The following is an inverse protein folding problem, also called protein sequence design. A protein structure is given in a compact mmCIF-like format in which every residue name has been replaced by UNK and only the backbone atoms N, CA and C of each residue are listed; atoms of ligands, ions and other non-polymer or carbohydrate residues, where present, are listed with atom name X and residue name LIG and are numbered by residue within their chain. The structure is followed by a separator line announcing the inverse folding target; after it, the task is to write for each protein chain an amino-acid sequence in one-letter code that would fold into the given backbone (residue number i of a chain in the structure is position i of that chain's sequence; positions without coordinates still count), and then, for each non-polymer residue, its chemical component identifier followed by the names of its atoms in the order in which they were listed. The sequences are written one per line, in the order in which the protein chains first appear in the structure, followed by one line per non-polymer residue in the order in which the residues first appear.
data_IF_419413412684
#
_entry.id   IF_419413412684
#
_cell.length_a   1.000
_cell.length_b   1.000
_cell.length_c   1.000
_cell.angle_alpha   90.00
_cell.angle_beta   90.00
_cell.angle_gamma   90.00
#
_symmetry.space_group_name_H-M   'P 1'
#
loop_
_entity.id
_entity.type
_entity.pdbx_description
1 polymer ?
#
# COMPACT_ATOMS: atom_id res chain seq x y z
N UNK A 1 -17.75 -14.70 -38.56
CA UNK A 1 -17.27 -13.36 -37.59
C UNK A 1 -16.13 -13.62 -37.28
N UNK A 2 -14.97 -12.74 -37.74
CA UNK A 2 -13.96 -12.87 -36.47
C UNK A 2 -13.91 -11.72 -35.23
N UNK A 3 -13.15 -12.47 -33.92
CA UNK A 3 -13.56 -12.08 -32.68
C UNK A 3 -13.07 -10.44 -32.73
N UNK A 4 -12.34 -10.45 -34.14
CA UNK A 4 -11.67 -8.58 -34.08
C UNK A 4 -12.70 -8.12 -34.25
N UNK A 5 -13.80 -8.32 -35.48
CA UNK A 5 -14.82 -7.81 -35.31
C UNK A 5 -15.53 -7.54 -34.31
N UNK A 6 -15.75 -8.71 -33.44
CA UNK A 6 -16.52 -8.88 -32.06
C UNK A 6 -16.09 -7.82 -31.53
N UNK A 7 -14.79 -7.30 -31.29
CA UNK A 7 -14.06 -6.20 -30.48
C UNK A 7 -14.45 -5.23 -30.75
N UNK A 8 -14.84 -4.11 -31.96
CA UNK A 8 -15.46 -3.17 -32.28
C UNK A 8 -16.50 -2.83 -32.04
N UNK A 9 -17.54 -3.86 -31.67
CA UNK A 9 -18.99 -3.53 -30.68
C UNK A 9 -18.89 -3.22 -29.40
N UNK A 10 -17.29 -3.98 -29.03
CA UNK A 10 -17.16 -3.74 -27.35
C UNK A 10 -16.69 -2.40 -27.03
N UNK A 11 -15.31 -1.70 -27.60
CA UNK A 11 -15.05 -0.44 -27.99
C UNK A 11 -16.05 0.73 -28.50
N UNK A 12 -17.19 0.01 -28.65
CA UNK A 12 -18.74 0.57 -29.29
C UNK A 12 -19.44 1.35 -28.25
N UNK A 13 -19.68 0.11 -26.90
CA UNK A 13 -20.51 0.36 -25.95
C UNK A 13 -21.46 -0.79 -26.29
N UNK A 14 -21.51 -1.38 -27.45
CA UNK A 14 -22.70 -2.05 -27.88
C UNK A 14 -22.45 -3.71 -27.73
N UNK A 15 -22.37 -3.98 -25.96
CA UNK A 15 -22.54 -5.17 -25.84
C UNK A 15 -23.20 -6.11 -25.55
N UNK A 16 -24.67 -5.79 -26.37
CA UNK A 16 -25.87 -6.71 -26.32
C UNK A 16 -25.37 -7.42 -27.86
N UNK A 17 -24.70 -6.80 -29.07
CA UNK A 17 -24.36 -6.83 -30.06
C UNK A 17 -23.39 -8.42 -29.66
N UNK A 18 -22.06 -7.34 -28.99
CA UNK A 18 -20.77 -8.49 -29.29
C UNK A 18 -21.36 -9.46 -28.18
N UNK A 19 -21.98 -9.39 -27.30
CA UNK A 19 -22.70 -11.14 -26.70
C UNK A 19 -23.24 -12.18 -27.66
N UNK A 20 -24.05 -11.54 -28.77
CA UNK A 20 -24.81 -12.25 -29.76
C UNK A 20 -23.63 -13.04 -30.80
N UNK A 21 -22.50 -11.69 -30.86
CA UNK A 21 -21.23 -12.89 -31.51
C UNK A 21 -20.43 -14.20 -30.52
N UNK A 22 -20.55 -13.27 -29.47
CA UNK A 22 -19.47 -14.55 -28.38
C UNK A 22 -20.34 -16.13 -28.21
N UNK A 23 -21.60 -15.32 -28.30
CA UNK A 23 -22.66 -17.34 -28.87
C UNK A 23 -21.99 -17.98 -29.83
N UNK A 24 -21.70 -17.25 -31.01
CA UNK A 24 -21.82 -17.85 -32.20
C UNK A 24 -19.76 -18.38 -32.00
N UNK A 25 -19.37 -18.16 -31.39
CA UNK A 25 -17.41 -18.44 -31.10
C UNK A 25 -17.50 -19.87 -30.85
N UNK A 26 -17.12 -20.64 -31.88
CA UNK A 26 -17.05 -22.45 -31.41
C UNK A 26 -15.66 -22.58 -30.68
N UNK A 27 -14.72 -21.84 -30.88
CA UNK A 27 -13.40 -21.90 -30.53
C UNK A 27 -13.84 -21.52 -28.62
N UNK A 28 -13.82 -22.68 -27.52
CA UNK A 28 -14.28 -22.67 -26.14
C UNK A 28 -13.26 -21.16 -25.47
N UNK A 29 -11.87 -21.64 -25.69
CA UNK A 29 -10.94 -20.44 -25.41
C UNK A 29 -10.76 -19.39 -25.44
N UNK A 30 -11.38 -18.77 -26.92
CA UNK A 30 -11.42 -17.78 -27.41
C UNK A 30 -12.85 -17.32 -27.11
N UNK A 31 -13.68 -18.16 -26.96
CA UNK A 31 -15.28 -17.64 -26.70
C UNK A 31 -15.06 -17.30 -24.67
N UNK A 32 -14.41 -17.96 -24.08
CA UNK A 32 -14.28 -17.55 -22.35
C UNK A 32 -13.35 -16.47 -22.20
N UNK A 33 -12.43 -15.81 -22.98
CA UNK A 33 -12.24 -14.73 -23.24
C UNK A 33 -13.06 -13.31 -23.80
N UNK A 34 -13.19 -13.63 -24.62
CA UNK A 34 -14.38 -12.87 -25.07
C UNK A 34 -15.46 -12.42 -24.33
N UNK A 35 -16.26 -13.60 -23.39
CA UNK A 35 -17.09 -13.48 -22.51
C UNK A 35 -16.43 -12.58 -21.24
N UNK A 36 -15.37 -12.75 -20.85
CA UNK A 36 -14.63 -12.03 -20.14
C UNK A 36 -14.44 -10.48 -20.52
N UNK A 37 -14.06 -10.41 -21.78
CA UNK A 37 -14.38 -9.20 -22.46
C UNK A 37 -15.34 -8.18 -22.35
N UNK A 38 -16.67 -9.02 -22.72
CA UNK A 38 -17.82 -8.15 -22.50
C UNK A 38 -18.09 -8.35 -21.04
N UNK A 39 -17.95 -9.16 -20.08
CA UNK A 39 -18.39 -9.42 -18.17
C UNK A 39 -17.52 -8.33 -18.31
N UNK A 40 -16.26 -7.72 -17.86
CA UNK A 40 -15.81 -6.72 -17.87
C UNK A 40 -16.16 -5.50 -18.30
N UNK A 41 -16.57 -4.92 -19.48
CA UNK A 41 -17.26 -3.53 -20.02
C UNK A 41 -18.91 -3.61 -19.04
N UNK A 42 -19.32 -4.54 -19.08
CA UNK A 42 -20.58 -4.27 -18.07
C UNK A 42 -19.98 -3.75 -16.96
N UNK A 43 -18.96 -4.63 -15.65
CA UNK A 43 -19.11 -3.99 -14.58
C UNK A 43 -18.46 -2.71 -14.46
N UNK A 44 -17.34 -2.52 -15.83
CA UNK A 44 -17.25 -1.14 -15.35
C UNK A 44 -18.27 -0.25 -15.72
N UNK A 45 -19.29 -0.57 -16.61
CA UNK A 45 -20.34 0.65 -16.69
C UNK A 45 -21.29 0.30 -15.73
N UNK A 46 -20.65 -0.09 -14.40
CA UNK A 46 -21.71 -0.67 -12.77
C UNK A 46 -22.98 -1.40 -13.45
N UNK A 47 -22.84 -2.13 -14.64
CA UNK A 47 -23.99 -3.32 -14.51
C UNK A 47 -23.57 -5.00 -13.97
N UNK A 48 -23.66 -4.75 -12.87
CA UNK A 48 -23.07 -6.08 -11.91
C UNK A 48 -23.83 -7.10 -12.02
N UNK A 49 -24.86 -6.85 -12.54
CA UNK A 49 -25.66 -8.21 -12.29
C UNK A 49 -25.80 -8.49 -13.70
N UNK A 50 -25.58 -7.58 -14.51
CA UNK A 50 -25.49 -8.51 -15.92
C UNK A 50 -24.00 -9.28 -16.41
N UNK A 51 -22.43 -8.15 -15.80
CA UNK A 51 -21.58 -9.19 -15.87
C UNK A 51 -21.55 -10.56 -14.86
N UNK A 52 -22.09 -10.60 -13.73
CA UNK A 52 -22.62 -11.87 -12.90
C UNK A 52 -22.81 -12.96 -14.01
N UNK A 53 -23.91 -12.91 -14.25
CA UNK A 53 -24.64 -13.46 -15.54
C UNK A 53 -23.73 -14.02 -16.32
N UNK A 54 -22.69 -13.17 -16.88
CA UNK A 54 -21.67 -14.04 -17.74
C UNK A 54 -20.75 -14.40 -17.33
N UNK A 55 -19.94 -14.43 -15.96
CA UNK A 55 -19.32 -14.79 -15.20
C UNK A 55 -19.52 -16.21 -15.10
N UNK A 56 -20.62 -16.67 -14.87
CA UNK A 56 -21.19 -17.91 -14.85
C UNK A 56 -20.71 -19.14 -15.97
N UNK A 57 -20.51 -18.22 -16.88
CA UNK A 57 -20.18 -19.23 -17.82
C UNK A 57 -18.62 -19.32 -18.69
N UNK A 58 -17.87 -18.29 -17.78
CA UNK A 58 -16.40 -18.03 -18.12
C UNK A 58 -15.77 -19.25 -17.18
N UNK A 59 -14.30 -20.03 -17.60
CA UNK A 59 -13.89 -21.25 -17.34
C UNK A 59 -12.64 -21.01 -17.27
N UNK A 60 -12.57 -20.07 -17.59
CA UNK A 60 -10.57 -19.76 -17.62
C UNK A 60 -10.23 -18.39 -16.44
N UNK A 61 -9.03 -18.00 -16.12
CA UNK A 61 -8.89 -17.30 -14.72
C UNK A 61 -9.29 -15.83 -14.83
N UNK A 62 -9.39 -15.31 -16.27
CA UNK A 62 -10.00 -14.18 -16.48
C UNK A 62 -11.35 -13.66 -15.83
N UNK A 63 -12.36 -15.23 -15.46
CA UNK A 63 -13.34 -15.04 -14.37
C UNK A 63 -12.90 -14.09 -13.28
N UNK A 64 -11.48 -14.09 -12.57
CA UNK A 64 -11.52 -13.30 -11.44
C UNK A 64 -10.83 -12.09 -11.23
N UNK A 65 -10.20 -11.52 -12.39
CA UNK A 65 -10.37 -10.33 -12.58
C UNK A 65 -11.91 -9.62 -13.04
N UNK A 66 -12.98 -10.27 -13.34
CA UNK A 66 -14.49 -9.22 -13.80
C UNK A 66 -14.99 -9.52 -12.43
N UNK A 67 -14.93 -10.40 -11.80
CA UNK A 67 -15.36 -10.60 -10.17
C UNK A 67 -14.72 -9.46 -9.26
N UNK A 68 -13.19 -9.08 -9.02
CA UNK A 68 -12.54 -7.71 -8.55
C UNK A 68 -13.35 -6.66 -8.98
N UNK A 69 -13.88 -6.77 -10.20
CA UNK A 69 -14.61 -5.39 -11.03
C UNK A 69 -15.69 -5.22 -10.19
N UNK A 70 -16.57 -6.24 -10.02
CA UNK A 70 -17.88 -6.41 -9.53
C UNK A 70 -17.82 -6.06 -7.68
N UNK A 71 -17.22 -6.81 -7.63
CA UNK A 71 -16.47 -6.55 -5.86
C UNK A 71 -16.51 -5.07 -5.49
N UNK A 72 -15.51 -4.57 -6.31
CA UNK A 72 -15.58 -3.01 -6.56
C UNK A 72 -16.85 -1.79 -6.21
N UNK A 73 -17.91 -2.51 -7.43
CA UNK A 73 -18.70 -1.85 -7.92
C UNK A 73 -19.63 -1.89 -6.91
N UNK A 74 -19.83 -3.09 -5.77
CA UNK A 74 -20.46 -3.04 -4.93
C UNK A 74 -19.93 -2.43 -3.70
N UNK A 75 -18.89 -2.43 -3.36
CA UNK A 75 -18.23 -1.56 -2.28
C UNK A 75 -18.43 -0.08 -2.67
N UNK A 76 -18.46 0.29 -3.65
CA UNK A 76 -18.83 1.76 -4.08
C UNK A 76 -20.33 2.24 -4.43
N UNK A 77 -21.26 1.20 -4.02
CA UNK A 77 -22.68 1.23 -4.17
C UNK A 77 -23.17 1.11 -2.52
N UNK A 78 -22.04 0.91 -1.76
CA UNK A 78 -22.10 0.70 -0.30
C UNK A 78 -22.80 -0.86 0.24
N UNK A 79 -22.69 -1.69 -0.67
CA UNK A 79 -23.35 -3.23 -0.81
C UNK A 79 -22.35 -4.04 -0.07
N UNK A 80 -21.59 -3.58 1.00
CA UNK A 80 -20.65 -4.61 1.57
C UNK A 80 -20.73 -6.53 1.66
N UNK A 81 -22.27 -6.74 1.76
CA UNK A 81 -22.29 -8.55 2.25
C UNK A 81 -22.48 -8.86 0.62
N UNK A 82 -22.82 -8.16 -0.26
CA UNK A 82 -22.90 -8.55 -1.86
C UNK A 82 -21.60 -8.84 -2.02
N UNK A 83 -20.44 -7.67 -2.13
CA UNK A 83 -19.07 -7.73 -2.14
C UNK A 83 -18.67 -8.48 -1.86
N UNK A 84 -18.74 -8.93 -0.22
CA UNK A 84 -17.95 -10.32 0.06
C UNK A 84 -18.20 -11.85 0.16
N UNK A 85 -19.49 -11.43 -0.64
CA UNK A 85 -20.02 -12.95 -1.30
C UNK A 85 -19.37 -13.26 -2.44
N UNK A 86 -19.31 -12.24 -3.62
CA UNK A 86 -18.57 -12.48 -4.63
C UNK A 86 -17.20 -12.38 -4.53
N UNK A 87 -16.56 -11.52 -3.23
CA UNK A 87 -15.26 -11.93 -3.20
C UNK A 87 -14.64 -13.09 -2.47
N UNK A 88 -15.73 -14.16 -2.02
CA UNK A 88 -15.19 -15.60 -1.78
C UNK A 88 -15.26 -16.54 -2.82
N UNK A 89 -15.99 -16.26 -4.13
CA UNK A 89 -16.04 -17.24 -5.44
C UNK A 89 -14.87 -16.85 -6.20
N UNK A 90 -14.19 -15.69 -5.81
CA UNK A 90 -13.10 -15.56 -6.42
C UNK A 90 -11.94 -16.46 -5.97
N UNK A 91 -10.90 -17.04 -6.78
CA UNK A 91 -10.30 -18.00 -6.70
C UNK A 91 -8.60 -17.83 -6.35
N UNK A 92 -8.21 -17.76 -5.21
CA UNK A 92 -6.68 -17.53 -4.66
C UNK A 92 -6.27 -18.82 -5.46
N UNK A 93 -5.58 -18.74 -6.47
CA UNK A 93 -4.71 -19.48 -6.81
C UNK A 93 -2.96 -19.72 -6.49
N UNK A 94 -2.44 -20.56 -5.68
CA UNK A 94 -1.35 -21.03 -5.24
C UNK A 94 -0.06 -20.52 -5.97
N UNK A 95 -0.46 -20.16 -6.79
CA UNK A 95 1.12 -18.87 -7.64
C UNK A 95 0.74 -17.79 -7.88
N UNK A 96 1.87 -16.92 -7.85
CA UNK A 96 1.38 -15.65 -7.16
C UNK A 96 1.30 -14.62 -8.66
N UNK A 97 0.53 -14.83 -9.75
CA UNK A 97 0.62 -14.58 -10.86
C UNK A 97 -0.32 -13.17 -11.13
N UNK A 98 -1.47 -13.72 -10.68
CA UNK A 98 -2.73 -12.81 -10.41
C UNK A 98 -3.62 -13.15 -9.19
N UNK A 99 -3.10 -12.20 -8.28
CA UNK A 99 -3.84 -12.21 -7.60
C UNK A 99 -5.47 -10.95 -7.23
N UNK A 100 -6.26 -11.38 -8.09
CA UNK A 100 -7.61 -10.74 -7.67
C UNK A 100 -8.16 -11.37 -6.58
N UNK A 101 -7.62 -11.43 -5.75
CA UNK A 101 -8.37 -11.78 -4.30
C UNK A 101 -8.06 -11.19 -3.30
N UNK A 102 -6.59 -10.59 -3.64
CA UNK A 102 -6.30 -9.45 -2.91
C UNK A 102 -6.82 -7.95 -3.33
N UNK A 103 -7.14 -7.74 -4.27
CA UNK A 103 -7.82 -6.51 -4.89
C UNK A 103 -8.92 -6.46 -4.05
N UNK A 104 -9.80 -7.66 -4.05
CA UNK A 104 -11.12 -7.70 -4.29
C UNK A 104 -11.18 -7.60 -2.20
N UNK A 105 -10.66 -8.03 -1.65
CA UNK A 105 -10.56 -8.14 0.08
C UNK A 105 -10.03 -6.65 0.14
N UNK A 106 -8.90 -6.07 -0.19
CA UNK A 106 -8.48 -4.78 -0.04
C UNK A 106 -9.28 -3.68 -0.13
N UNK A 107 -10.60 -4.15 -1.69
CA UNK A 107 -11.41 -2.99 -1.90
C UNK A 107 -12.58 -2.79 -0.90
N UNK A 108 -12.96 -4.74 -0.32
CA UNK A 108 -13.68 -3.87 0.54
C UNK A 108 -13.71 -3.52 2.20
N UNK A 109 -12.26 -3.79 3.06
CA UNK A 109 -11.71 -3.38 3.94
C UNK A 109 -11.18 -1.73 3.57
N UNK A 110 -10.87 -1.29 2.87
CA UNK A 110 -10.53 0.17 2.49
C UNK A 110 -12.67 0.65 2.04
N UNK A 111 -13.01 0.63 1.76
CA UNK A 111 -14.58 0.55 1.87
C UNK A 111 -15.57 1.01 3.06
N UNK A 112 -15.24 -0.11 3.58
CA UNK A 112 -15.85 0.20 5.04
C UNK A 112 -15.30 1.19 5.72
N UNK A 113 -13.38 1.26 5.80
CA UNK A 113 -13.05 2.34 6.24
C UNK A 113 -13.26 3.48 5.56
N UNK A 114 -14.07 3.74 4.15
CA UNK A 114 -14.07 4.89 3.77
C UNK A 114 -15.56 5.25 4.02
N UNK A 115 -16.40 4.38 4.57
CA UNK A 115 -17.62 4.58 5.14
C UNK A 115 -17.89 4.69 6.48
N UNK A 116 -16.47 5.22 7.11
CA UNK A 116 -16.03 5.50 8.14
C UNK A 116 -16.76 4.13 9.32
N UNK A 117 -16.96 3.18 9.01
CA UNK A 117 -16.98 1.71 9.63
C UNK A 117 -15.84 0.59 9.88
N UNK A 118 -14.35 1.75 10.43
CA UNK A 118 -13.55 0.84 10.40
C UNK A 118 -13.83 -0.13 11.42
N UNK A 119 -14.95 -0.59 12.15
CA UNK A 119 -14.91 -2.05 13.37
C UNK A 119 -15.31 -3.31 12.76
N UNK A 120 -15.88 -2.73 11.03
CA UNK A 120 -16.55 -3.55 10.59
C UNK A 120 -15.35 -3.84 9.68
N UNK A 121 -14.41 -3.35 9.34
CA UNK A 121 -13.47 -3.48 8.13
C UNK A 121 -12.10 -4.36 8.90
N UNK A 122 -11.98 -3.86 10.20
CA UNK A 122 -11.47 -4.83 11.10
C UNK A 122 -11.92 -6.53 11.13
N UNK A 123 -13.11 -6.62 11.91
CA UNK A 123 -14.06 -7.98 11.78
C UNK A 123 -13.59 -8.39 10.46
N UNK A 124 -13.54 -7.60 9.50
CA UNK A 124 -13.46 -8.73 7.92
C UNK A 124 -12.12 -9.02 8.00
N UNK A 125 -11.19 -8.24 8.06
CA UNK A 125 -10.15 -8.45 7.80
C UNK A 125 -9.52 -9.60 8.28
N UNK A 126 -9.84 -9.59 10.32
CA UNK A 126 -9.43 -10.64 11.49
C UNK A 126 -10.05 -11.93 10.79
N UNK A 127 -11.16 -11.82 10.01
CA UNK A 127 -11.82 -13.13 9.86
C UNK A 127 -11.31 -13.45 8.09
N UNK A 128 -10.39 -13.16 7.96
CA UNK A 128 -9.63 -13.62 6.48
C UNK A 128 -8.92 -15.21 7.11
N UNK A 129 -8.79 -16.07 6.44
CA UNK A 129 -8.47 -17.04 6.60
C UNK A 129 -7.01 -16.98 6.06
N UNK A 130 -6.41 -16.55 4.67
CA UNK A 130 -5.20 -16.23 4.27
C UNK A 130 -4.70 -14.94 4.94
N UNK A 131 -3.02 -15.28 5.54
CA UNK A 131 -2.64 -14.25 6.58
C UNK A 131 -2.30 -13.19 5.49
N UNK A 132 -1.92 -13.35 3.96
CA UNK A 132 -1.39 -12.38 3.21
C UNK A 132 -3.05 -11.62 2.70
N UNK A 133 -4.23 -12.11 2.65
CA UNK A 133 -4.96 -11.25 2.08
C UNK A 133 -5.59 -10.72 3.44
N UNK A 134 -5.38 -11.03 4.62
CA UNK A 134 -5.36 -10.28 5.81
C UNK A 134 -4.44 -9.04 5.92
N UNK A 135 -3.56 -9.21 5.58
CA UNK A 135 -1.99 -8.56 5.67
C UNK A 135 -2.48 -6.82 4.61
N UNK A 136 -3.17 -7.18 3.60
CA UNK A 136 -3.66 -6.42 2.40
C UNK A 136 -4.77 -5.47 3.20
N UNK A 137 -5.38 -6.22 3.80
CA UNK A 137 -7.33 -5.98 4.45
C UNK A 137 -6.93 -4.92 4.55
N UNK A 138 -5.62 -5.47 6.30
CA UNK A 138 -5.55 -4.42 7.20
C UNK A 138 -4.49 -3.37 6.62
N UNK A 139 -3.59 -3.53 5.74
CA UNK A 139 -3.18 -2.18 5.02
C UNK A 139 -3.63 -0.99 4.47
N UNK A 140 -4.71 -1.78 3.44
CA UNK A 140 -6.01 -0.51 2.98
C UNK A 140 -7.07 -0.11 4.16
N UNK A 141 -7.06 -0.50 5.50
CA UNK A 141 -7.50 0.12 6.65
C UNK A 141 -6.61 1.24 6.89
N UNK A 142 -5.10 0.75 7.55
CA UNK A 142 -4.06 1.66 7.91
C UNK A 142 -3.89 3.08 7.09
N UNK A 143 -4.04 2.37 5.91
CA UNK A 143 -4.16 3.64 4.70
C UNK A 143 -5.23 4.69 4.50
N UNK A 144 -6.35 4.24 5.03
CA UNK A 144 -7.40 4.76 5.29
C UNK A 144 -7.48 5.95 6.60
N UNK A 145 -6.67 5.36 7.44
CA UNK A 145 -6.62 6.18 8.90
C UNK A 145 -5.81 6.87 8.76
N UNK A 146 -4.55 7.05 7.79
CA UNK A 146 -4.08 7.83 7.32
C UNK A 146 -3.97 8.76 6.62
N UNK A 147 -5.30 8.66 5.43
CA UNK A 147 -5.86 9.83 4.72
C UNK A 147 -6.75 10.82 6.09
N UNK A 148 -7.24 10.31 7.06
CA UNK A 148 -8.07 10.79 7.95
C UNK A 148 -6.91 11.55 8.62
N UNK A 149 -5.50 11.20 9.05
CA UNK A 149 -4.53 12.03 9.89
C UNK A 149 -4.37 11.51 11.12
N UNK A 150 -5.28 10.22 11.04
CA UNK A 150 -5.38 9.17 12.69
C UNK A 150 -4.25 8.00 12.88
N UNK A 151 -3.04 8.87 12.79
CA UNK A 151 -1.82 7.72 12.60
C UNK A 151 -1.79 6.98 13.97
N UNK A 152 -2.44 7.50 15.59
CA UNK A 152 -2.19 6.58 16.44
C UNK A 152 -3.09 5.31 15.93
N UNK A 153 -3.88 5.06 15.13
CA UNK A 153 -4.64 4.34 14.77
C UNK A 153 -4.02 3.00 13.91
N UNK A 154 -2.99 3.49 13.00
CA UNK A 154 -2.62 2.80 12.55
C UNK A 154 -0.96 2.29 13.34
N UNK A 155 -0.49 3.31 14.16
CA UNK A 155 0.43 2.68 14.66
C UNK A 155 -0.08 1.42 15.89
N UNK A 156 -1.28 1.09 16.53
CA UNK A 156 -2.03 -0.05 16.85
C UNK A 156 -2.11 -0.67 16.30
N UNK A 157 -2.04 -0.46 14.75
CA UNK A 157 -2.24 -2.26 13.85
C UNK A 157 -1.07 -2.56 13.21
N UNK A 158 -0.32 -1.41 13.13
CA UNK A 158 1.17 -1.81 12.27
C UNK A 158 1.85 -3.30 12.80
N UNK A 159 1.51 -3.74 14.17
CA UNK A 159 1.97 -5.16 14.56
C UNK A 159 1.36 -6.67 13.52
N UNK A 160 0.45 -5.81 13.47
CA UNK A 160 -1.17 -6.89 12.40
C UNK A 160 -1.11 -7.49 11.13
N UNK A 161 -0.25 -6.87 10.80
CA UNK A 161 0.31 -6.23 9.30
C UNK A 161 1.50 -6.61 8.47
N UNK A 162 2.71 -7.46 9.17
CA UNK A 162 3.95 -7.70 9.37
C UNK A 162 4.53 -8.75 8.26
N UNK A 163 3.59 -9.81 8.05
CA UNK A 163 3.77 -10.93 7.32
C UNK A 163 4.49 -10.48 5.84
N UNK A 164 3.92 -9.70 5.46
CA UNK A 164 3.89 -9.29 4.04
C UNK A 164 5.51 -8.65 3.86
N UNK A 165 6.02 -7.96 4.31
CA UNK A 165 7.58 -8.04 4.14
C UNK A 165 7.44 -6.30 3.62
N UNK A 166 6.34 -5.77 3.76
CA UNK A 166 6.41 -4.12 3.44
C UNK A 166 6.51 -3.61 5.18
N UNK A 167 6.96 -3.36 5.54
CA UNK A 167 7.31 -2.33 6.94
C UNK A 167 6.47 -1.43 7.11
N UNK A 168 4.90 -1.80 7.62
CA UNK A 168 3.92 -0.55 7.96
C UNK A 168 4.45 0.72 8.51
N UNK A 169 5.08 1.08 9.06
CA UNK A 169 6.19 1.97 9.40
C UNK A 169 6.59 2.86 8.56
N UNK A 170 7.18 2.18 7.69
CA UNK A 170 8.08 3.25 6.45
C UNK A 170 6.34 3.55 5.68
N UNK A 171 5.82 2.95 5.35
CA UNK A 171 4.19 2.98 5.10
C UNK A 171 3.95 4.83 5.62
N UNK A 172 3.86 4.05 6.99
CA UNK A 172 3.32 5.52 8.11
C UNK A 172 4.09 6.72 8.09
N UNK A 173 5.19 6.51 7.85
CA UNK A 173 6.35 7.58 7.72
C UNK A 173 5.97 8.06 6.41
N UNK A 174 6.42 7.55 5.36
CA UNK A 174 6.12 7.85 3.87
C UNK A 174 4.91 8.89 3.67
N UNK A 175 3.20 8.11 4.40
CA UNK A 175 1.82 9.05 4.37
C UNK A 175 2.18 9.87 5.22
N UNK A 176 3.15 10.00 6.50
CA UNK A 176 3.10 11.06 7.14
C UNK A 176 3.88 12.44 6.77
N UNK A 177 4.66 12.39 5.49
CA UNK A 177 5.81 12.80 4.51
C UNK A 177 4.62 13.36 3.71
N UNK A 178 3.61 12.35 2.97
CA UNK A 178 3.31 13.04 1.87
C UNK A 178 1.66 14.41 2.21
N UNK A 179 1.49 13.95 3.55
CA UNK A 179 1.04 14.90 4.26
C UNK A 179 1.00 16.27 5.06
N UNK A 180 2.63 16.00 4.76
CA UNK A 180 3.19 17.25 5.28
C UNK A 180 2.96 17.64 7.16
N UNK A 181 2.96 15.96 7.99
CA UNK A 181 3.14 16.23 9.13
C UNK A 181 4.17 16.80 9.99
N UNK A 182 3.78 17.85 10.78
CA UNK A 182 5.11 18.55 12.04
C UNK A 182 6.02 17.72 12.30
N UNK A 183 7.55 17.63 12.17
CA UNK A 183 8.18 16.80 12.69
C UNK A 183 8.08 16.53 14.34
N UNK A 184 7.28 17.47 15.22
CA UNK A 184 7.58 17.58 16.30
C UNK A 184 6.43 16.34 16.65
N UNK A 185 5.24 16.29 15.49
CA UNK A 185 3.85 15.55 15.91
C UNK A 185 4.38 13.90 15.25
N UNK A 186 5.35 14.02 14.24
CA UNK A 186 5.61 12.66 14.02
C UNK A 186 6.33 11.71 15.44
N UNK A 187 7.27 12.48 15.71
CA UNK A 187 8.44 12.14 16.84
C UNK A 187 7.17 11.57 18.27
N UNK A 188 6.85 12.45 18.55
CA UNK A 188 5.23 12.32 19.47
C UNK A 188 4.67 10.65 19.20
N UNK A 189 3.88 10.48 18.33
CA UNK A 189 3.04 8.94 17.73
C UNK A 189 4.45 8.44 17.88
N UNK A 190 5.63 8.64 17.51
CA UNK A 190 6.60 7.27 17.42
C UNK A 190 7.04 6.79 18.50
N UNK A 191 6.61 8.03 19.49
CA UNK A 191 7.25 7.61 21.16
C UNK A 191 6.09 6.80 22.21
N UNK A 192 4.86 6.95 21.16
CA UNK A 192 4.09 6.04 21.74
C UNK A 192 3.77 4.61 21.30
N UNK A 193 4.65 4.07 20.64
CA UNK A 193 4.85 2.96 20.31
C UNK A 193 5.23 1.93 21.47
N UNK A 194 4.74 1.06 21.69
CA UNK A 194 4.78 -0.04 23.24
C UNK A 194 6.22 -0.50 23.11
N UNK A 195 6.81 -1.18 21.20
CA UNK A 195 7.93 -2.30 21.09
C UNK A 195 8.82 -1.14 20.56
N UNK A 196 10.12 -0.95 20.97
CA UNK A 196 10.91 -0.34 20.66
C UNK A 196 11.66 -0.61 19.78
N UNK A 197 11.74 -1.94 19.18
CA UNK A 197 12.09 -2.30 17.74
C UNK A 197 11.14 -1.28 16.38
N UNK A 198 9.59 -1.70 16.60
CA UNK A 198 9.35 -0.48 15.96
C UNK A 198 9.20 0.50 15.82
N UNK A 199 9.30 1.48 17.47
CA UNK A 199 10.19 2.91 17.58
C UNK A 199 11.43 2.71 16.84
N UNK A 200 11.88 2.01 17.12
CA UNK A 200 13.45 2.50 15.78
C UNK A 200 13.14 2.45 14.69
N UNK A 201 12.61 1.60 14.05
CA UNK A 201 12.79 1.63 12.37
C UNK A 201 11.29 2.83 12.28
N UNK A 202 10.91 3.26 12.93
CA UNK A 202 9.72 4.53 12.69
C UNK A 202 10.44 5.76 12.53
N UNK A 203 11.02 5.70 13.08
CA UNK A 203 12.70 6.87 13.54
C UNK A 203 13.36 7.07 12.74
N UNK A 204 13.73 6.11 12.31
CA UNK A 204 14.80 5.45 11.56
C UNK A 204 14.59 6.27 10.15
N UNK A 205 13.19 5.27 9.30
CA UNK A 205 12.60 5.80 7.90
C UNK A 205 12.28 7.32 8.23
N UNK A 206 11.88 8.21 9.07
CA UNK A 206 11.64 9.50 9.23
C UNK A 206 13.32 10.04 8.88
N UNK A 207 14.00 9.85 9.90
CA UNK A 207 15.16 10.30 9.47
C UNK A 207 15.77 10.38 8.18
N UNK A 208 15.90 9.42 7.65
CA UNK A 208 16.11 8.98 6.48
C UNK A 208 15.08 9.95 5.13
N UNK A 209 14.07 10.49 5.45
CA UNK A 209 13.37 10.99 4.70
C UNK A 209 13.01 12.72 4.72
N UNK A 210 13.16 12.98 6.11
CA UNK A 210 13.48 14.49 6.78
C UNK A 210 14.62 14.91 6.86
N UNK A 211 16.21 14.32 6.78
CA UNK A 211 16.83 14.38 6.81
C UNK A 211 17.77 15.93 5.94
N UNK A 212 17.14 15.62 4.82
CA UNK A 212 17.23 16.78 3.15
C UNK A 212 16.18 18.00 3.28
N UNK A 213 15.32 17.68 4.55
CA UNK A 213 15.30 19.27 4.58
C UNK A 213 15.46 20.62 5.17
N UNK A 214 15.66 21.46 4.50
CA UNK A 214 15.89 22.44 5.19
C UNK A 214 15.42 23.13 6.62
N UNK A 215 13.97 22.67 6.58
CA UNK A 215 13.44 23.46 8.48
C UNK A 215 13.70 21.88 9.48
N UNK A 216 14.14 20.67 9.22
CA UNK A 216 14.18 19.92 9.82
C UNK A 216 15.21 19.16 10.41
N UNK A 217 16.50 19.51 9.33
CA UNK A 217 17.72 19.34 10.14
C UNK A 217 18.46 19.68 11.13
N UNK A 218 18.16 20.56 12.05
CA UNK A 218 18.07 21.05 12.91
C UNK A 218 17.35 20.66 14.16
N UNK A 219 15.95 19.99 13.72
CA UNK A 219 15.28 19.44 14.62
C UNK A 219 15.81 17.77 15.07
N UNK A 220 16.19 17.22 13.75
CA UNK A 220 16.98 16.11 14.14
C UNK A 220 18.30 16.08 14.82
N UNK A 221 18.80 16.88 14.49
CA UNK A 221 20.30 16.88 15.10
C UNK A 221 19.76 17.33 16.80
N UNK A 222 18.58 17.94 17.22
CA UNK A 222 18.17 18.08 18.58
C UNK A 222 17.65 16.57 19.18
N UNK A 223 16.84 16.22 17.90
CA UNK A 223 16.49 14.60 18.72
C UNK A 223 17.67 13.80 18.57
N UNK A 224 18.54 13.76 17.55
CA UNK A 224 19.29 12.61 17.65
C UNK A 224 20.10 12.98 19.07
N UNK A 225 20.48 14.53 19.47
CA UNK A 225 21.39 14.30 20.90
C UNK A 225 20.70 14.24 22.23
N UNK A 226 18.96 13.97 22.09
CA UNK A 226 18.35 13.70 23.09
C UNK A 226 17.95 12.28 23.13
N UNK A 227 18.11 11.73 22.18
CA UNK A 227 17.96 10.16 22.04
C UNK A 227 18.82 9.55 23.28
N UNK A 228 18.10 8.68 23.74
CA UNK A 228 18.68 7.84 24.68
C UNK A 228 19.44 6.37 23.88
N UNK A 229 18.82 6.18 22.60
CA UNK A 229 18.99 4.73 22.13
C UNK A 229 20.65 5.64 20.94
N UNK A 230 21.72 4.76 21.54
CA UNK A 230 22.54 5.26 20.74
C UNK A 230 23.03 4.79 19.30
N UNK A 231 21.85 3.99 18.84
CA UNK A 231 21.79 3.02 17.60
C UNK A 231 21.09 3.93 16.59
N UNK A 232 19.93 4.69 16.82
CA UNK A 232 19.26 5.77 16.53
C UNK A 232 20.24 7.46 16.49
N UNK A 233 20.42 7.87 17.54
CA UNK A 233 21.80 8.63 17.24
C UNK A 233 22.45 8.46 16.36
N UNK A 234 23.35 7.29 16.42
CA UNK A 234 23.96 7.09 15.49
C UNK A 234 23.97 7.41 13.76
N UNK A 235 22.68 6.62 13.75
CA UNK A 235 21.74 6.73 12.25
C UNK A 235 21.37 8.36 11.80
N UNK A 236 21.05 8.91 12.74
CA UNK A 236 20.49 10.21 12.54
C UNK A 236 21.31 11.25 12.08
N UNK A 237 22.35 10.89 12.94
CA UNK A 237 23.79 11.87 12.59
C UNK A 237 24.64 11.64 11.18
N UNK A 238 24.87 10.04 11.07
CA UNK A 238 24.96 10.00 10.01
C UNK A 238 24.56 10.25 8.31
N UNK A 239 22.83 10.32 8.63
CA UNK A 239 22.62 11.04 7.74
C UNK A 239 22.30 11.98 7.18
N UNK A 240 22.75 13.31 8.58
CA UNK A 240 22.51 14.10 8.21
C UNK A 240 24.21 14.67 7.59
N UNK A 241 24.81 13.91 8.36
CA UNK A 241 26.13 14.22 7.43
C UNK A 241 26.18 14.02 5.73
N UNK A 242 25.73 12.57 5.78
CA UNK A 242 25.69 12.75 4.02
C UNK A 242 25.00 13.23 3.20
N UNK A 243 23.60 14.00 4.03
CA UNK A 243 22.97 15.05 2.96
C UNK A 243 23.69 16.41 3.43
N UNK A 244 24.70 16.68 4.13
CA UNK A 244 25.47 18.00 4.06
C UNK A 244 26.78 18.08 3.04
N UNK A 245 27.14 16.51 2.94
CA UNK A 245 28.17 16.48 1.69
C UNK A 245 27.64 17.13 0.74
N UNK A 246 26.72 16.03 0.51
CA UNK A 246 25.44 15.89 -0.89
C UNK A 246 25.20 17.85 -1.29
N UNK A 247 24.98 18.44 -0.47
CA UNK A 247 24.47 19.84 -0.10
C UNK A 247 26.04 20.76 -0.11
N UNK A 248 27.11 19.76 -0.43
CA UNK A 248 28.04 20.62 0.21
C UNK A 248 28.30 21.85 1.33
N UNK A 249 27.33 21.16 2.14
CA UNK A 249 28.04 22.09 3.51
C UNK A 249 28.60 21.67 4.49
N UNK A 250 30.26 22.01 4.03
CA UNK A 250 31.20 21.29 4.64
C UNK A 250 31.64 21.37 6.63
N UNK A 251 30.94 22.68 6.75
CA UNK A 251 31.07 23.55 8.05
C UNK A 251 30.14 22.18 8.91
N UNK A 252 28.82 21.97 8.36
CA UNK A 252 27.65 21.37 9.54
C UNK A 252 28.11 19.44 9.65
N UNK A 253 28.70 19.00 8.15
CA UNK A 253 29.65 18.22 8.47
C UNK A 253 30.57 17.66 9.68
N UNK A 254 31.54 18.65 9.80
CA UNK A 254 32.24 18.60 10.84
C UNK A 254 31.87 19.25 12.11
N UNK A 255 30.34 19.52 11.98
CA UNK A 255 30.12 19.90 13.54
C UNK A 255 29.00 18.72 13.46
N UNK A 256 28.70 17.92 13.39
CA UNK A 256 28.32 16.42 13.06
C UNK A 256 29.56 15.28 13.93
N UNK A 257 30.62 15.61 12.82
CA UNK A 257 31.34 14.88 13.41
C UNK A 257 32.08 14.71 14.52
N UNK A 258 32.42 15.84 15.03
CA UNK A 258 32.64 16.35 16.24
C UNK A 258 31.80 15.77 17.78
N UNK A 259 30.67 15.81 17.27
CA UNK A 259 29.57 15.73 18.06
C UNK A 259 29.22 13.98 18.44
N UNK A 260 29.56 13.18 17.39
CA UNK A 260 29.71 12.08 17.56
C UNK A 260 31.09 11.39 18.19
N UNK A 261 31.95 11.61 18.61
CA UNK A 261 33.33 11.24 18.98
C UNK A 261 34.04 10.65 17.82
N UNK A 262 34.65 11.20 17.36
CA UNK A 262 35.47 10.63 15.93
C UNK A 262 36.37 9.65 16.14
N UNK A 263 36.15 8.97 17.76
CA UNK A 263 37.25 7.80 17.95
C UNK A 263 36.13 6.63 18.55
N UNK A 264 35.01 6.33 18.56
CA UNK A 264 33.84 5.91 18.42
C UNK A 264 33.24 5.40 16.72
N UNK A 265 33.46 5.33 15.85
CA UNK A 265 33.07 5.28 14.70
C UNK A 265 34.24 4.74 13.68
N UNK A 266 33.78 3.25 13.63
CA UNK A 266 34.44 1.98 12.84
C UNK A 266 34.87 3.03 11.49
N UNK A 267 35.84 3.38 10.98
CA UNK A 267 36.32 4.32 9.85
C UNK A 267 36.18 3.43 8.73
N UNK A 268 35.23 3.51 8.56
CA UNK A 268 34.60 2.81 6.97
C UNK A 268 34.14 3.75 5.82
N UNK A 269 33.06 4.07 6.47
CA UNK A 269 32.15 4.82 6.05
C UNK A 269 32.12 6.68 5.82
N UNK A 270 33.06 6.99 6.67
CA UNK A 270 33.42 8.39 6.68
C UNK A 270 34.65 8.97 5.97
N UNK A 271 35.78 7.92 5.48
CA UNK A 271 36.39 8.39 4.31
C UNK A 271 36.28 8.87 2.92
N UNK A 272 35.09 8.44 2.61
CA UNK A 272 34.14 8.99 1.14
C UNK A 272 33.48 10.40 1.32
N UNK A 273 33.07 10.71 2.90
CA UNK A 273 32.18 11.93 2.84
C UNK A 273 33.01 13.26 3.22
N UNK A 274 34.04 13.25 3.36
CA UNK A 274 35.16 14.64 3.76
C UNK A 274 36.09 14.00 2.97
N UNK A 275 35.53 15.66 1.67
CA UNK A 275 37.42 15.42 0.84
C UNK A 275 38.68 16.09 1.71
N UNK A 276 39.74 14.97 0.98
CA UNK A 276 40.99 15.52 1.76
C UNK A 276 41.21 16.84 1.62
N UNK A 277 42.15 17.14 2.76
CA UNK A 277 42.64 18.70 2.94
C UNK A 277 43.34 19.38 1.67
#
# INVERSE_FOLDING_TARGET
MSILQAREYLKAGQLEKAMQIAQAIADNEGKDLFLADIAYEYAKAGQSDRALQIVEKIHNDRKNEVLSVVVKNYVDGGDFEWAKQIAEIIKDPDDDEDDWKWEAVSDIAYGYAKAGQFDKALEFAENLENEYHKDEALWAIAYRYAELGQFEWIIKMAPASISAGNDPLAVIAELMVAQELEWDRIIEITKTLENEFDQRALLRSIIYQYANTENNSDKIIKFARSATDESIKYVALEHLAKSYVEAKDYDRVLEIAKSIGLEKVRVTSWKYIIPPS
#
